data_IF_607574049217
#
_entry.id   IF_607574049217
#
_cell.length_a   1.000
_cell.length_b   1.000
_cell.length_c   1.000
_cell.angle_alpha   90.00
_cell.angle_beta   90.00
_cell.angle_gamma   90.00
#
_symmetry.space_group_name_H-M   'P 1'
#
loop_
_entity.id
_entity.type
_entity.pdbx_description
1 polymer ?
#
# COMPACT_ATOMS: atom_id res chain seq x y z
N UNK A 1 -0.56 -19.91 14.64
CA UNK A 1 -0.22 -20.87 13.66
C UNK A 1 0.05 -20.23 12.68
N UNK A 2 0.42 -20.08 11.15
CA UNK A 2 0.20 -19.39 10.04
C UNK A 2 -0.76 -19.87 9.12
N UNK A 3 -1.90 -19.04 9.32
CA UNK A 3 -3.07 -18.69 8.43
C UNK A 3 -2.99 -18.03 7.03
N UNK A 4 -2.96 -18.97 6.15
CA UNK A 4 -2.82 -18.84 4.65
C UNK A 4 -3.87 -19.06 4.06
N UNK A 5 -5.13 -17.88 4.66
CA UNK A 5 -6.50 -17.82 4.07
C UNK A 5 -5.90 -17.92 2.80
N UNK A 6 -6.87 -19.39 2.39
CA UNK A 6 -6.95 -19.53 0.90
C UNK A 6 -7.26 -18.56 -0.37
N UNK A 7 -6.18 -18.00 -0.92
CA UNK A 7 -6.64 -17.41 -2.07
C UNK A 7 -6.60 -18.08 -2.89
N UNK A 8 -7.30 -17.59 -4.43
CA UNK A 8 -8.07 -18.80 -5.19
C UNK A 8 -7.17 -18.20 -6.73
N UNK A 9 -6.04 -19.49 -6.89
CA UNK A 9 -5.31 -19.13 -7.66
C UNK A 9 -5.59 -18.21 -9.18
N UNK A 10 -6.83 -18.56 -9.68
CA UNK A 10 -7.69 -18.09 -10.58
C UNK A 10 -7.65 -16.20 -10.40
N UNK A 11 -8.00 -15.94 -9.04
CA UNK A 11 -8.20 -14.39 -8.59
C UNK A 11 -6.73 -13.92 -8.49
N UNK A 12 -5.72 -14.54 -8.41
CA UNK A 12 -4.30 -14.10 -8.63
C UNK A 12 -4.05 -13.83 -10.02
N UNK A 13 -4.37 -14.84 -10.81
CA UNK A 13 -4.15 -14.55 -12.16
C UNK A 13 -5.00 -12.81 -13.08
N UNK A 14 -6.18 -13.31 -12.36
CA UNK A 14 -7.28 -12.20 -12.94
C UNK A 14 -6.40 -10.85 -12.83
N UNK A 15 -5.95 -10.90 -11.25
CA UNK A 15 -5.43 -9.66 -11.39
C UNK A 15 -4.33 -9.21 -11.83
N UNK A 16 -3.44 -10.48 -11.98
CA UNK A 16 -2.42 -9.62 -13.31
C UNK A 16 -2.84 -9.44 -14.38
N UNK A 17 -3.33 -10.02 -15.20
CA UNK A 17 -4.20 -9.66 -16.42
C UNK A 17 -4.61 -8.34 -16.71
N UNK A 18 -5.28 -7.66 -15.44
CA UNK A 18 -5.83 -6.33 -14.72
C UNK A 18 -4.67 -5.64 -14.41
N UNK A 19 -4.41 -6.16 -14.43
CA UNK A 19 -2.30 -5.07 -14.00
C UNK A 19 -1.90 -5.00 -14.95
N UNK A 20 -1.80 -5.79 -15.79
CA UNK A 20 -1.32 -5.34 -17.35
C UNK A 20 -2.31 -4.59 -18.68
N UNK A 21 -3.41 -4.68 -18.40
CA UNK A 21 -5.03 -3.83 -19.11
C UNK A 21 -4.67 -2.94 -19.08
N UNK A 22 -3.96 -2.52 -17.39
CA UNK A 22 -4.77 -0.81 -17.24
C UNK A 22 -3.06 -0.22 -16.85
N UNK A 23 -2.43 -1.10 -16.97
CA UNK A 23 -1.15 0.04 -17.43
C UNK A 23 -0.81 1.06 -18.32
N UNK A 24 -0.25 1.74 -17.31
CA UNK A 24 -0.51 3.59 -18.10
C UNK A 24 -1.78 3.96 -18.04
N UNK A 25 -2.78 3.53 -17.20
CA UNK A 25 -4.08 4.35 -16.61
C UNK A 25 -4.71 4.66 -15.49
N UNK A 26 -3.53 4.98 -14.79
CA UNK A 26 -3.87 5.59 -13.39
C UNK A 26 -4.51 4.48 -12.58
N UNK A 27 -4.21 3.16 -12.70
CA UNK A 27 -4.97 2.28 -12.13
C UNK A 27 -3.86 1.01 -11.54
N UNK A 28 -3.63 0.69 -10.49
CA UNK A 28 -2.80 0.09 -9.47
C UNK A 28 -3.32 -0.94 -9.24
N UNK A 29 -2.76 -2.27 -9.27
CA UNK A 29 -3.19 -3.54 -8.53
C UNK A 29 -2.18 -3.90 -7.23
N UNK A 30 -2.75 -3.83 -5.82
CA UNK A 30 -1.90 -3.58 -4.50
C UNK A 30 -2.24 -5.24 -4.10
N UNK A 31 -2.14 -5.75 -4.09
CA UNK A 31 -2.22 -7.37 -3.20
C UNK A 31 -1.89 -7.04 -1.59
N UNK A 32 -2.72 -7.03 -0.56
CA UNK A 32 -2.13 -6.50 0.45
C UNK A 32 -2.26 -8.23 1.54
N UNK A 33 -1.05 -8.51 1.87
CA UNK A 33 -0.68 -9.66 2.86
C UNK A 33 -0.59 -9.45 4.34
N UNK A 34 -2.08 -10.16 5.02
CA UNK A 34 -1.59 -9.83 6.56
C UNK A 34 -0.39 -10.96 7.08
N UNK A 35 0.26 -11.30 6.37
CA UNK A 35 1.84 -12.28 6.71
C UNK A 35 2.65 -11.08 7.71
N UNK A 36 2.88 -11.74 8.72
CA UNK A 36 3.59 -10.59 9.56
C UNK A 36 5.44 -10.93 8.87
N UNK A 37 5.67 -12.12 8.24
CA UNK A 37 6.89 -12.61 8.09
C UNK A 37 7.00 -12.59 6.64
N UNK A 38 8.29 -11.49 6.27
CA UNK A 38 8.70 -10.86 4.79
C UNK A 38 9.14 -12.20 3.96
N UNK A 39 10.03 -12.83 4.81
CA UNK A 39 10.31 -14.32 4.03
C UNK A 39 9.73 -15.16 3.38
N UNK A 40 8.05 -15.27 4.47
CA UNK A 40 6.90 -16.41 3.88
C UNK A 40 6.14 -15.39 2.73
N UNK A 41 6.26 -14.45 2.55
CA UNK A 41 5.70 -13.37 1.87
C UNK A 41 6.76 -13.78 0.05
N UNK A 42 7.59 -13.00 0.57
CA UNK A 42 9.00 -13.12 -0.50
C UNK A 42 8.55 -14.64 -1.09
N UNK A 43 8.79 -15.19 -0.72
CA UNK A 43 8.71 -17.11 -1.05
C UNK A 43 7.52 -17.37 -1.73
N UNK A 44 6.43 -16.73 -1.23
CA UNK A 44 5.50 -17.13 -1.87
C UNK A 44 5.24 -16.37 -3.31
N UNK A 45 5.40 -15.40 -3.29
CA UNK A 45 5.54 -14.42 -4.84
C UNK A 45 6.44 -14.53 -5.64
N UNK A 46 7.41 -15.21 -5.32
CA UNK A 46 8.18 -15.59 -6.17
C UNK A 46 8.52 -17.14 -6.58
N UNK A 47 7.31 -18.07 -5.73
CA UNK A 47 6.50 -19.38 -6.43
C UNK A 47 5.93 -18.78 -6.84
N UNK A 48 4.64 -17.89 -7.45
CA UNK A 48 3.96 -17.99 -7.88
C UNK A 48 4.59 -16.96 -9.35
N UNK A 49 5.71 -16.23 -9.55
CA UNK A 49 5.93 -16.09 -10.82
C UNK A 49 5.17 -14.82 -11.46
N UNK A 50 5.21 -14.96 -12.67
CA UNK A 50 3.96 -14.48 -13.71
C UNK A 50 2.82 -14.10 -13.31
N UNK A 51 2.36 -15.23 -12.75
CA UNK A 51 1.14 -15.32 -12.03
C UNK A 51 0.74 -14.21 -11.43
N UNK A 52 1.45 -13.77 -10.72
CA UNK A 52 1.11 -12.88 -9.76
C UNK A 52 2.32 -11.34 -10.02
N UNK A 53 2.03 -10.80 -11.13
CA UNK A 53 2.72 -9.70 -11.60
C UNK A 53 1.89 -8.25 -11.19
N UNK A 54 1.51 -8.11 -10.28
CA UNK A 54 1.40 -7.03 -9.50
C UNK A 54 1.63 -6.27 -7.93
N UNK A 55 1.98 -5.94 -7.68
CA UNK A 55 2.40 -4.88 -6.60
C UNK A 55 2.01 -5.65 -5.07
N UNK A 56 2.69 -6.51 -4.29
CA UNK A 56 2.34 -6.60 -2.95
C UNK A 56 2.70 -6.15 -2.03
N UNK A 57 2.11 -5.80 -0.79
CA UNK A 57 2.19 -4.82 0.64
C UNK A 57 1.78 -5.44 1.47
N UNK A 58 2.41 -5.66 2.62
CA UNK A 58 2.31 -6.08 3.88
C UNK A 58 1.52 -5.59 4.82
N UNK A 59 0.42 -5.85 5.51
CA UNK A 59 -0.26 -5.21 6.23
C UNK A 59 0.45 -5.33 8.29
N UNK A 60 1.56 -4.88 8.18
CA UNK A 60 2.57 -4.95 9.46
C UNK A 60 1.66 -4.88 10.43
N UNK A 61 1.00 -2.85 10.28
CA UNK A 61 0.37 -2.58 11.44
C UNK A 61 -1.02 -3.13 11.36
N UNK A 62 -1.59 -3.53 10.62
CA UNK A 62 -3.10 -4.31 10.86
C UNK A 62 -4.30 -2.52 10.26
N UNK A 63 -3.30 -1.93 9.90
CA UNK A 63 -4.21 -0.52 9.55
C UNK A 63 -4.99 -0.72 8.30
N UNK A 64 -4.48 -2.01 7.54
CA UNK A 64 -5.77 -2.44 6.24
C UNK A 64 -7.02 -3.09 6.55
N UNK A 65 -6.87 -4.40 7.68
CA UNK A 65 -7.30 -4.71 8.36
C UNK A 65 -8.49 -3.96 9.05
N UNK A 66 -7.60 -3.13 9.92
CA UNK A 66 -9.05 -2.56 11.22
C UNK A 66 -9.59 -1.32 10.57
N UNK A 67 -8.66 -0.22 9.37
CA UNK A 67 -9.40 0.77 8.61
C UNK A 67 -9.78 0.86 7.80
N UNK A 68 -9.83 -0.23 6.59
CA UNK A 68 -10.32 -0.64 5.68
C UNK A 68 -11.51 -2.22 5.43
N UNK A 69 -11.08 -2.91 6.08
CA UNK A 69 -11.32 -4.53 5.76
C UNK A 69 -12.68 -4.47 6.97
N UNK A 70 -12.20 -4.48 8.40
CA UNK A 70 -13.44 -4.49 9.30
C UNK A 70 -14.38 -3.15 8.86
N UNK A 71 -13.68 -1.47 8.79
CA UNK A 71 -14.94 -1.13 8.85
C UNK A 71 -15.91 -1.35 7.43
N UNK A 72 -15.59 -1.63 6.42
CA UNK A 72 -16.61 -1.42 4.80
C UNK A 72 -17.19 -2.55 5.54
N UNK A 73 -17.39 -3.41 6.35
CA UNK A 73 -17.59 -4.99 6.54
C UNK A 73 -17.54 -6.16 6.01
N UNK A 74 -16.42 -5.71 4.92
CA UNK A 74 -16.08 -7.17 4.17
C UNK A 74 -15.59 -8.64 5.31
N UNK A 75 -16.31 -9.50 3.91
CA UNK A 75 -16.64 -10.61 4.60
C UNK A 75 -15.89 -11.82 3.40
N UNK A 76 -15.03 -12.56 3.54
CA UNK A 76 -14.63 -13.70 2.86
C UNK A 76 -13.81 -13.53 2.37
N UNK A 77 -12.61 -14.27 1.63
CA UNK A 77 -11.25 -14.44 0.91
C UNK A 77 -11.38 -14.82 -0.81
N UNK A 78 -11.04 -14.76 -1.63
CA UNK A 78 -10.38 -12.74 -2.06
C UNK A 78 -11.76 -12.26 -1.91
N UNK A 79 -11.36 -11.22 -1.32
CA UNK A 79 -12.32 -9.52 -1.25
C UNK A 79 -11.13 -8.42 -1.69
N UNK A 80 -11.78 -7.57 -2.95
CA UNK A 80 -11.23 -6.24 -3.60
C UNK A 80 -11.81 -5.23 -3.18
N UNK A 81 -11.32 -4.27 -3.12
CA UNK A 81 -11.86 -2.58 -2.94
C UNK A 81 -11.44 -2.13 -4.00
N UNK A 82 -12.29 -1.07 -4.64
CA UNK A 82 -11.91 -0.34 -5.79
C UNK A 82 -12.33 0.98 -5.09
N UNK A 83 -11.00 1.63 -5.15
CA UNK A 83 -10.67 3.19 -4.05
C UNK A 83 -10.76 4.31 -5.43
N UNK A 84 -11.02 5.67 -5.94
CA UNK A 84 -11.31 6.11 -7.08
C UNK A 84 -10.41 7.36 -6.30
N UNK A 85 -9.73 8.28 -6.98
CA UNK A 85 -8.99 8.95 -6.92
C UNK A 85 -9.27 10.63 -5.82
N UNK A 86 -10.35 10.39 -5.75
CA UNK A 86 -11.38 11.22 -4.46
C UNK A 86 -10.85 10.11 -3.41
N UNK A 87 -10.58 8.58 -3.14
CA UNK A 87 -10.64 8.37 -1.98
C UNK A 87 -12.30 7.66 -1.38
N UNK A 88 -12.73 7.29 -2.70
CA UNK A 88 -14.35 6.65 -2.01
C UNK A 88 -14.44 5.16 -2.27
N UNK A 89 -14.48 4.53 -1.78
CA UNK A 89 -14.65 3.02 -2.58
C UNK A 89 -15.63 3.13 -2.81
N UNK A 90 -15.56 2.83 -4.50
CA UNK A 90 -16.79 2.53 -5.68
C UNK A 90 -17.25 0.99 -5.51
N UNK A 91 -16.14 0.01 -5.06
CA UNK A 91 -16.61 -1.33 -5.47
C UNK A 91 -16.16 -2.16 -3.74
N UNK A 92 -16.87 -2.99 -3.10
CA UNK A 92 -15.88 -3.85 -1.94
C UNK A 92 -17.06 -5.64 -2.75
N UNK A 93 -16.17 -6.38 -2.85
CA UNK A 93 -16.34 -7.72 -3.30
C UNK A 93 -15.54 -8.51 -3.88
N UNK A 94 -15.95 -9.58 -4.39
CA UNK A 94 -15.15 -10.73 -5.04
C UNK A 94 -14.50 -9.93 -6.50
N UNK A 95 -13.14 -10.22 -6.61
CA UNK A 95 -12.13 -9.82 -7.86
C UNK A 95 -12.67 -10.52 -8.90
N UNK A 96 -13.36 -11.34 -9.43
CA UNK A 96 -14.41 -11.75 -10.43
C UNK A 96 -15.62 -11.48 -10.27
N UNK A 97 -15.98 -10.46 -9.87
CA UNK A 97 -17.56 -9.87 -10.30
C UNK A 97 -16.99 -9.12 -11.46
N UNK A 98 -18.31 -8.82 -12.10
CA UNK A 98 -18.40 -8.39 -13.47
C UNK A 98 -18.13 -6.97 -12.60
N UNK A 99 -18.97 -6.20 -11.95
CA UNK A 99 -18.45 -5.45 -11.51
C UNK A 99 -17.43 -4.66 -11.34
N UNK A 100 -16.46 -5.72 -10.64
CA UNK A 100 -15.05 -4.89 -10.04
C UNK A 100 -14.06 -4.75 -11.58
N UNK A 101 -15.11 -5.12 -12.23
CA UNK A 101 -13.71 -4.59 -13.10
C UNK A 101 -14.76 -3.31 -14.28
N UNK A 102 -15.94 -2.93 -13.67
CA UNK A 102 -16.49 -1.89 -14.58
C UNK A 102 -15.95 -0.62 -13.63
N UNK A 103 -15.88 -1.13 -12.28
CA UNK A 103 -15.54 -0.15 -11.33
C UNK A 103 -14.43 0.58 -11.27
N UNK A 104 -13.08 -0.47 -12.04
CA UNK A 104 -11.96 0.14 -12.53
C UNK A 104 -11.84 0.63 -14.02
N UNK A 105 -12.64 0.28 -15.00
CA UNK A 105 -12.74 1.19 -16.27
C UNK A 105 -13.25 2.30 -15.85
N UNK A 106 -13.93 2.32 -15.11
CA UNK A 106 -14.61 4.10 -14.17
C UNK A 106 -14.00 4.79 -13.92
N UNK A 107 -12.87 3.83 -12.78
CA UNK A 107 -11.55 4.63 -12.18
C UNK A 107 -10.76 5.26 -12.96
N UNK A 108 -10.13 4.33 -13.81
CA UNK A 108 -9.42 4.52 -15.23
C UNK A 108 -9.75 5.78 -15.96
N UNK A 109 -11.01 5.75 -16.34
CA UNK A 109 -11.88 6.67 -17.50
C UNK A 109 -11.50 8.03 -16.89
N UNK A 110 -11.93 8.31 -15.63
CA UNK A 110 -11.99 9.42 -14.36
C UNK A 110 -10.84 9.98 -14.05
N UNK A 111 -9.75 9.16 -14.36
CA UNK A 111 -8.27 9.56 -13.71
C UNK A 111 -7.81 10.24 -15.35
N UNK A 112 -8.17 9.73 -16.31
CA UNK A 112 -7.65 10.09 -17.50
C UNK A 112 -8.51 11.65 -18.24
N UNK A 113 -9.47 11.85 -17.55
CA UNK A 113 -10.18 12.86 -18.07
C UNK A 113 -9.97 13.95 -16.85
N UNK A 114 -8.93 13.17 -15.53
CA UNK A 114 -8.38 14.47 -14.95
C UNK A 114 -6.82 14.89 -15.82
N UNK A 115 -6.56 14.64 -16.59
CA UNK A 115 -5.39 14.85 -17.33
C UNK A 115 -4.01 14.00 -17.04
N UNK A 116 -2.92 13.93 -17.45
CA UNK A 116 -1.60 13.06 -16.98
C UNK A 116 -1.36 13.73 -15.63
N UNK A 117 -2.48 13.50 -14.14
CA UNK A 117 -2.65 14.32 -13.07
C UNK A 117 -3.21 12.95 -12.02
N UNK A 118 -2.65 12.22 -12.41
CA UNK A 118 -2.67 10.80 -11.05
C UNK A 118 -2.14 11.97 -10.13
N UNK A 119 -2.21 11.91 -8.70
CA UNK A 119 -2.81 12.88 -8.17
C UNK A 119 -1.46 13.88 -8.05
N UNK A 120 -2.26 14.66 -8.69
CA UNK A 120 -1.18 15.92 -8.89
C UNK A 120 -0.96 16.79 -7.85
N UNK A 121 0.45 16.23 -7.11
CA UNK A 121 0.41 16.82 -5.85
C UNK A 121 1.22 15.71 -4.94
N UNK A 122 1.03 14.50 -4.81
CA UNK A 122 2.44 13.81 -4.31
C UNK A 122 2.78 13.09 -4.82
N UNK A 123 4.49 13.54 -4.81
CA UNK A 123 5.62 13.57 -4.99
C UNK A 123 5.97 12.26 -3.58
N UNK A 124 6.97 11.43 -4.40
CA UNK A 124 7.52 10.06 -3.44
C UNK A 124 8.70 10.85 -2.99
N UNK A 125 8.74 10.94 -0.91
CA UNK A 125 9.39 11.09 -0.40
C UNK A 125 10.64 10.22 -0.45
N UNK A 126 11.78 10.42 -0.94
CA UNK A 126 13.13 10.03 -0.67
C UNK A 126 13.43 8.87 0.57
N UNK A 127 13.86 7.80 0.36
CA UNK A 127 13.77 6.88 1.38
C UNK A 127 15.40 7.59 2.19
N UNK A 128 14.90 7.72 3.52
CA UNK A 128 16.05 8.29 4.54
C UNK A 128 17.14 7.17 4.21
N UNK A 129 18.31 7.34 3.85
CA UNK A 129 19.44 6.49 4.06
C UNK A 129 20.42 7.14 5.17
N UNK A 130 20.28 8.09 5.96
CA UNK A 130 21.04 8.23 6.80
C UNK A 130 21.20 6.80 7.74
N UNK A 131 22.08 6.68 8.76
CA UNK A 131 22.00 6.38 9.87
C UNK A 131 21.67 6.60 10.48
N UNK A 132 21.43 5.74 12.00
CA UNK A 132 20.77 5.99 13.06
C UNK A 132 21.57 7.00 14.06
N UNK A 133 22.95 7.06 14.00
CA UNK A 133 24.28 7.65 14.39
C UNK A 133 24.12 9.34 13.63
N UNK A 134 23.94 9.27 11.93
CA UNK A 134 23.56 10.33 11.82
C UNK A 134 22.67 11.12 12.40
N UNK A 135 21.73 10.19 12.15
CA UNK A 135 20.19 11.31 12.87
C UNK A 135 20.13 11.45 13.72
N UNK A 136 21.12 10.60 15.22
CA UNK A 136 21.01 11.38 16.22
C UNK A 136 22.07 12.44 16.58
N UNK A 137 22.66 12.96 15.24
CA UNK A 137 23.75 14.60 15.39
C UNK A 137 22.74 15.32 14.56
N UNK A 138 21.71 14.70 14.04
CA UNK A 138 20.75 16.57 13.48
C UNK A 138 19.64 16.85 14.72
N UNK A 139 19.27 17.70 14.14
CA UNK A 139 18.58 18.91 15.19
C UNK A 139 17.09 18.09 14.89
N UNK A 140 16.55 18.34 16.24
CA UNK A 140 15.32 17.75 16.63
C UNK A 140 14.05 18.27 15.82
N UNK A 141 14.46 19.56 15.50
CA UNK A 141 13.66 20.58 14.50
C UNK A 141 13.59 19.60 13.17
N UNK A 142 14.65 19.22 12.10
CA UNK A 142 14.74 18.43 10.83
C UNK A 142 13.87 17.09 10.97
N UNK A 143 14.32 16.48 12.09
CA UNK A 143 13.92 15.12 12.64
C UNK A 143 12.22 14.97 12.43
N UNK A 144 11.78 15.92 13.08
CA UNK A 144 10.18 16.54 13.45
C UNK A 144 9.81 16.77 12.00
N UNK A 145 10.42 17.61 11.31
CA UNK A 145 9.88 17.99 9.70
C UNK A 145 9.96 16.54 8.65
N UNK A 146 11.18 15.80 8.88
CA UNK A 146 10.97 14.54 8.12
C UNK A 146 9.63 13.59 8.54
N UNK A 147 9.49 13.59 9.56
CA UNK A 147 8.36 12.62 9.81
C UNK A 147 6.98 13.39 9.58
N UNK A 148 6.50 14.53 9.99
CA UNK A 148 5.98 15.68 9.57
C UNK A 148 5.38 15.50 7.98
N UNK A 149 6.62 15.43 7.56
CA UNK A 149 6.25 15.80 5.82
C UNK A 149 5.28 14.25 5.35
N UNK A 150 5.60 12.85 6.39
CA UNK A 150 5.67 11.70 6.07
C UNK A 150 4.11 11.43 6.69
N UNK A 151 3.39 12.36 7.21
CA UNK A 151 2.07 12.35 7.75
C UNK A 151 2.64 11.12 9.18
N UNK A 152 3.40 10.89 9.40
CA UNK A 152 4.37 9.92 10.75
C UNK A 152 3.90 11.07 12.14
N UNK A 153 2.93 10.90 13.34
CA UNK A 153 3.26 10.96 14.37
C UNK A 153 4.05 11.15 14.94
N UNK A 154 4.14 13.14 15.53
CA UNK A 154 5.53 12.79 16.59
C UNK A 154 5.26 12.77 18.03
N UNK A 155 3.69 13.04 18.35
CA UNK A 155 3.42 13.04 20.20
C UNK A 155 4.09 11.61 21.01
N UNK A 156 4.33 10.91 19.88
CA UNK A 156 4.30 9.37 20.67
C UNK A 156 6.09 9.25 21.49
N UNK A 157 7.10 10.45 20.83
CA UNK A 157 8.49 10.45 20.64
C UNK A 157 8.34 11.90 22.04
N UNK A 158 9.27 11.15 23.13
CA UNK A 158 9.69 12.05 24.10
C UNK A 158 10.95 12.38 24.21
N UNK A 159 11.81 11.93 23.38
CA UNK A 159 13.20 11.85 23.37
C UNK A 159 13.62 12.38 21.91
N UNK A 160 14.94 13.17 21.65
CA UNK A 160 15.49 12.91 20.25
C UNK A 160 15.85 11.54 19.88
N UNK A 161 16.25 10.45 20.58
CA UNK A 161 16.66 9.12 20.50
C UNK A 161 15.28 8.50 19.71
N UNK A 162 14.07 8.98 20.27
CA UNK A 162 12.63 8.18 19.91
C UNK A 162 12.60 8.74 18.72
N UNK A 163 12.23 10.23 17.88
CA UNK A 163 12.31 10.39 16.79
C UNK A 163 13.57 9.64 16.02
N UNK A 164 14.67 9.90 16.25
CA UNK A 164 15.84 8.88 15.29
C UNK A 164 15.13 8.01 14.89
N UNK A 165 15.00 6.92 15.56
CA UNK A 165 15.08 5.54 15.99
C UNK A 165 13.76 5.57 15.05
N UNK A 166 12.41 6.04 14.82
CA UNK A 166 10.99 5.80 14.37
C UNK A 166 11.76 6.22 12.57
N UNK A 167 12.20 7.14 12.61
CA UNK A 167 12.69 7.27 11.38
C UNK A 167 13.58 6.28 10.56
N UNK A 168 14.32 6.10 11.37
CA UNK A 168 15.73 4.77 11.00
C UNK A 168 14.54 3.61 10.80
N UNK A 169 13.56 3.03 11.81
CA UNK A 169 12.87 2.21 11.38
C UNK A 169 11.38 2.16 10.36
N UNK A 170 11.04 3.41 9.89
CA UNK A 170 10.08 3.19 9.19
C UNK A 170 10.42 4.21 8.07
N UNK A 171 11.04 5.17 7.74
CA UNK A 171 11.82 6.11 6.51
C UNK A 171 12.71 5.23 6.26
N UNK A 172 13.65 4.38 6.38
CA UNK A 172 14.30 3.40 5.57
C UNK A 172 13.71 2.73 4.57
N UNK A 173 12.57 2.20 5.06
CA UNK A 173 12.42 1.12 3.86
C UNK A 173 10.99 1.28 3.72
N UNK A 174 9.90 2.30 3.67
CA UNK A 174 8.40 2.88 3.32
C UNK A 174 8.65 4.07 2.45
N UNK A 175 7.99 3.96 1.11
CA UNK A 175 8.31 5.12 0.82
C UNK A 175 6.78 6.18 0.65
N UNK A 176 6.89 7.32 1.39
CA UNK A 176 5.63 8.30 1.63
C UNK A 176 5.70 8.91 0.32
N UNK A 177 4.33 9.84 0.52
CA UNK A 177 4.02 10.70 -0.48
C UNK A 177 3.51 12.16 0.14
N UNK A 178 4.09 13.05 -0.22
CA UNK A 178 3.39 14.45 0.06
C UNK A 178 3.10 14.94 -0.85
#
# INVERSE_FOLDING_TARGET
MPYIRYVHELSLQHLTELQHKYLNKHVYIVGISSEQNLQVVKKFVDSMGSQMDYTVAMDTGGEVEEGLIMKAGARGIPHAFVIDADNNITFSGHPMDPMFESALRTAAAAASDRGAGGPTGRQALPLVTASLDELLVMPVKALKLILTERGLPTSDCVEKADLAKKIAATCANVTYYK
#
